data_IF_641296352133
#
_entry.id   IF_641296352133
#
_cell.length_a   1.000
_cell.length_b   1.000
_cell.length_c   1.000
_cell.angle_alpha   90.00
_cell.angle_beta   90.00
_cell.angle_gamma   90.00
#
_symmetry.space_group_name_H-M   'P 1'
#
loop_
_entity.id
_entity.type
_entity.pdbx_description
1 polymer ?
#
# COMPACT_ATOMS: atom_id res chain seq x y z
N UNK A 1 -19.67 -4.55 22.16
CA UNK A 1 -19.67 -4.36 20.77
C UNK A 1 -18.18 -5.11 19.94
N UNK A 2 -18.36 -5.73 19.10
CA UNK A 2 -17.17 -6.72 18.56
C UNK A 2 -16.12 -5.72 18.11
N UNK A 3 -14.90 -6.34 18.81
CA UNK A 3 -13.84 -5.73 18.33
C UNK A 3 -13.12 -6.21 16.55
N UNK A 4 -11.98 -5.48 15.78
CA UNK A 4 -11.77 -5.50 14.66
C UNK A 4 -11.63 -4.32 14.01
N UNK A 5 -11.10 -4.69 12.46
CA UNK A 5 -11.13 -3.74 11.59
C UNK A 5 -13.00 -3.11 10.71
N UNK A 6 -13.25 -1.70 10.61
CA UNK A 6 -14.34 -1.50 10.18
C UNK A 6 -14.64 -1.46 9.30
N UNK A 7 -15.92 -2.09 8.52
CA UNK A 7 -15.50 -2.52 6.94
C UNK A 7 -16.46 -1.50 6.64
N UNK A 8 -16.75 -1.43 5.05
CA UNK A 8 -17.56 -0.27 4.24
C UNK A 8 -18.58 0.00 4.82
N UNK A 9 -19.67 -0.50 5.07
CA UNK A 9 -20.96 -0.13 5.94
C UNK A 9 -20.49 0.71 7.39
N UNK A 10 -19.80 0.82 7.89
CA UNK A 10 -18.85 1.15 9.07
C UNK A 10 -18.63 1.91 8.98
N UNK A 11 -17.48 2.32 8.03
CA UNK A 11 -17.23 3.76 7.33
C UNK A 11 -17.98 4.61 6.69
N UNK A 12 -18.95 3.89 6.21
CA UNK A 12 -20.18 4.95 5.41
C UNK A 12 -20.82 5.42 6.74
N UNK A 13 -20.72 5.21 7.79
CA UNK A 13 -21.38 5.23 9.16
C UNK A 13 -20.76 5.93 10.00
N UNK A 14 -19.83 6.00 9.41
CA UNK A 14 -18.78 6.93 10.49
C UNK A 14 -18.20 8.42 9.37
N UNK A 15 -18.30 8.27 8.51
CA UNK A 15 -18.84 9.55 7.36
C UNK A 15 -20.21 10.29 8.06
N UNK A 16 -21.59 9.60 7.88
CA UNK A 16 -22.77 9.64 8.35
C UNK A 16 -22.48 10.42 9.53
N UNK A 17 -22.13 10.20 10.54
CA UNK A 17 -21.59 10.08 12.01
C UNK A 17 -21.27 11.67 12.17
N UNK A 18 -19.83 11.58 11.22
CA UNK A 18 -19.17 12.87 10.82
C UNK A 18 -17.49 12.90 11.75
N UNK A 19 -17.29 11.69 12.16
CA UNK A 19 -16.12 10.81 12.73
C UNK A 19 -14.87 10.93 11.72
N UNK A 20 -15.15 10.70 10.19
CA UNK A 20 -14.70 11.37 9.43
C UNK A 20 -15.52 12.49 8.51
N UNK A 21 -14.48 13.62 8.53
CA UNK A 21 -14.92 14.83 7.54
C UNK A 21 -14.29 15.32 6.36
N UNK A 22 -14.98 15.54 5.21
CA UNK A 22 -13.93 16.47 4.21
C UNK A 22 -14.42 17.34 3.64
N UNK A 23 -13.98 18.66 3.29
CA UNK A 23 -14.19 19.80 2.95
C UNK A 23 -14.96 20.01 1.91
N UNK A 24 -14.71 18.81 0.54
CA UNK A 24 -15.41 17.78 -0.34
C UNK A 24 -16.57 16.74 0.20
N UNK A 25 -17.64 16.39 -0.36
CA UNK A 25 -18.56 14.89 -0.11
C UNK A 25 -16.96 14.03 -0.54
N UNK A 26 -17.53 12.70 0.58
CA UNK A 26 -16.76 11.35 0.53
C UNK A 26 -17.46 11.29 -0.50
N UNK A 27 -16.77 10.44 -1.88
CA UNK A 27 -17.25 9.91 -2.93
C UNK A 27 -17.58 8.73 -3.08
N UNK A 28 -18.77 7.77 -3.78
CA UNK A 28 -18.91 6.20 -3.08
C UNK A 28 -17.60 5.37 -3.05
N UNK A 29 -16.86 5.71 -4.33
CA UNK A 29 -15.80 5.32 -4.87
C UNK A 29 -14.73 5.19 -4.45
N UNK A 30 -14.74 6.21 -2.88
CA UNK A 30 -13.08 5.97 -2.07
C UNK A 30 -13.69 4.90 -1.16
N UNK A 31 -14.81 4.36 -0.85
CA UNK A 31 -14.55 3.56 0.12
C UNK A 31 -14.19 2.09 -0.85
N UNK A 32 -13.26 1.33 -0.12
CA UNK A 32 -13.08 0.21 0.14
C UNK A 32 -13.84 -0.64 0.85
N UNK A 33 -13.47 -2.26 0.58
CA UNK A 33 -14.51 -2.91 1.30
C UNK A 33 -13.72 -2.93 2.98
N UNK A 34 -12.78 -2.31 3.35
CA UNK A 34 -11.71 -2.13 4.49
C UNK A 34 -11.05 -1.32 4.98
N UNK A 35 -11.43 -0.14 4.00
CA UNK A 35 -10.54 1.23 4.13
C UNK A 35 -11.09 2.25 3.09
N UNK A 36 -10.66 3.61 3.66
CA UNK A 36 -11.07 4.43 2.72
C UNK A 36 -9.82 5.46 1.94
N UNK A 37 -10.20 5.72 0.79
CA UNK A 37 -9.69 6.55 0.12
C UNK A 37 -8.78 8.15 0.89
N UNK A 38 -7.97 8.60 1.03
CA UNK A 38 -7.12 9.73 1.41
C UNK A 38 -7.36 11.13 0.08
N UNK A 39 -7.68 11.90 0.18
CA UNK A 39 -7.64 13.12 -1.10
C UNK A 39 -6.73 14.09 -0.77
N UNK A 40 -6.00 14.39 -1.63
CA UNK A 40 -4.92 15.71 -1.98
C UNK A 40 -5.38 16.96 -1.44
N UNK A 41 -5.46 18.17 -0.25
CA UNK A 41 -5.81 18.99 -0.75
C UNK A 41 -4.78 19.89 -2.03
N UNK A 42 -5.43 21.09 -2.05
CA UNK A 42 -5.26 21.98 -2.94
C UNK A 42 -3.79 22.57 -3.24
N UNK A 43 -3.43 22.18 -1.53
CA UNK A 43 -1.82 23.16 -1.71
C UNK A 43 -0.85 21.79 -1.27
N UNK A 44 0.14 21.92 -1.52
CA UNK A 44 1.34 21.05 -1.08
C UNK A 44 2.68 22.21 -0.86
N UNK A 45 3.66 21.58 0.14
CA UNK A 45 4.19 22.44 0.95
C UNK A 45 6.07 21.23 0.89
N UNK A 46 6.72 21.86 -0.07
CA UNK A 46 8.13 21.06 0.09
C UNK A 46 8.56 21.80 0.88
N UNK A 47 9.38 20.28 1.58
CA UNK A 47 10.17 20.58 2.70
C UNK A 47 11.63 20.62 2.54
N UNK A 48 12.22 20.83 3.70
CA UNK A 48 13.40 20.70 3.65
C UNK A 48 14.01 19.21 4.33
N UNK A 49 13.16 18.59 4.89
CA UNK A 49 13.43 17.32 5.81
C UNK A 49 11.53 16.45 5.55
N UNK A 50 11.53 15.13 6.05
CA UNK A 50 10.49 15.00 7.07
C UNK A 50 10.39 15.20 8.46
N UNK A 51 9.59 14.96 8.81
CA UNK A 51 9.10 15.17 10.15
C UNK A 51 7.91 14.60 11.10
N UNK A 52 8.30 14.64 12.44
CA UNK A 52 6.94 14.06 12.95
C UNK A 52 6.69 15.46 13.79
N UNK A 53 5.13 15.71 14.27
CA UNK A 53 5.00 17.00 15.12
C UNK A 53 4.78 16.45 16.12
N UNK A 54 5.83 16.76 17.04
CA UNK A 54 6.26 15.97 18.42
C UNK A 54 5.61 16.89 19.63
N UNK A 55 5.83 18.17 19.79
CA UNK A 55 4.51 18.82 21.27
C UNK A 55 3.87 19.57 20.13
N UNK A 56 3.85 19.74 19.10
CA UNK A 56 3.12 21.41 18.17
C UNK A 56 2.36 20.34 17.24
N UNK A 57 1.71 21.57 16.65
CA UNK A 57 1.02 20.82 15.69
C UNK A 57 1.49 20.70 13.84
N UNK A 58 1.12 20.23 13.20
CA UNK A 58 1.13 19.99 11.79
C UNK A 58 1.47 21.51 11.39
N UNK A 59 0.43 21.76 11.48
CA UNK A 59 -0.07 23.50 11.11
C UNK A 59 0.83 24.46 11.71
N UNK A 60 1.72 24.33 13.00
CA UNK A 60 2.14 25.30 13.91
C UNK A 60 3.97 25.28 13.01
N UNK A 61 4.43 23.42 12.71
CA UNK A 61 5.61 23.68 12.37
C UNK A 61 5.69 24.28 10.95
N UNK A 62 4.51 24.21 10.16
CA UNK A 62 4.12 24.76 8.79
C UNK A 62 4.94 26.61 9.00
N UNK A 63 4.14 27.11 9.38
CA UNK A 63 3.84 28.38 10.08
C UNK A 63 3.28 28.99 9.31
N UNK A 64 3.29 30.34 9.41
CA UNK A 64 2.64 31.56 8.34
C UNK A 64 3.05 32.20 6.98
N UNK A 65 4.38 32.37 7.69
CA UNK A 65 5.56 33.30 6.27
C UNK A 65 6.82 32.35 6.29
N UNK A 66 6.46 32.07 5.46
CA UNK A 66 7.88 31.23 3.93
C UNK A 66 9.13 31.38 4.26
N UNK A 67 8.94 33.03 4.37
CA UNK A 67 10.69 33.67 4.83
C UNK A 67 11.18 33.46 5.73
N UNK A 68 10.41 33.68 6.86
CA UNK A 68 11.22 32.74 8.38
C UNK A 68 10.85 31.46 8.44
N UNK A 69 10.78 30.35 7.62
CA UNK A 69 10.28 28.85 7.91
C UNK A 69 11.80 28.30 7.81
N UNK A 70 12.42 27.31 8.84
CA UNK A 70 13.01 26.89 8.74
C UNK A 70 13.07 25.29 8.10
N UNK A 71 11.90 25.39 7.53
CA UNK A 71 11.62 23.63 7.07
C UNK A 71 10.74 23.81 5.41
N UNK A 72 10.07 25.08 5.79
CA UNK A 72 9.14 25.05 4.43
C UNK A 72 10.50 25.59 3.59
N UNK A 73 10.42 24.88 2.19
CA UNK A 73 11.16 25.36 1.30
C UNK A 73 10.50 26.81 0.17
N UNK A 74 8.69 26.15 -0.36
CA UNK A 74 8.24 26.42 -1.02
C UNK A 74 7.18 26.02 -0.73
N UNK A 75 5.51 26.47 -1.45
CA UNK A 75 4.53 26.37 -1.92
C UNK A 75 3.91 26.22 -3.01
N UNK A 76 3.15 24.79 -2.83
CA UNK A 76 2.80 24.72 -4.50
C UNK A 76 1.41 24.42 -4.82
N UNK A 77 0.60 24.92 -5.85
CA UNK A 77 -0.96 24.88 -6.29
C UNK A 77 -0.79 23.89 -6.80
N UNK A 78 -1.73 22.49 -6.29
CA UNK A 78 -1.84 21.27 -6.50
C UNK A 78 -3.29 21.40 -7.66
N UNK A 79 -3.77 22.68 -7.50
CA UNK A 79 -5.17 22.62 -8.20
C UNK A 79 -5.41 22.25 -9.72
N UNK A 80 -4.20 23.10 -10.29
CA UNK A 80 -4.23 22.93 -11.99
C UNK A 80 -2.97 21.17 -11.94
N UNK A 81 -2.56 20.87 -10.87
CA UNK A 81 -1.39 19.89 -11.15
C UNK A 81 -0.29 20.03 -10.72
N UNK A 82 0.72 19.40 -9.65
CA UNK A 82 2.07 19.83 -10.16
C UNK A 82 2.89 18.43 -9.97
N UNK A 83 4.18 18.66 -10.43
CA UNK A 83 5.02 17.73 -10.72
C UNK A 83 5.95 17.61 -9.35
N UNK A 84 5.94 16.78 -8.83
CA UNK A 84 6.78 16.13 -7.42
C UNK A 84 7.64 15.75 -7.87
N UNK A 85 9.09 16.01 -7.99
CA UNK A 85 10.36 16.01 -7.69
C UNK A 85 10.79 14.73 -7.39
N UNK A 86 11.78 14.24 -8.11
CA UNK A 86 12.33 12.57 -7.35
C UNK A 86 13.24 13.62 -6.70
N UNK A 87 13.50 12.58 -4.95
CA UNK A 87 14.39 13.14 -3.88
C UNK A 87 14.25 14.00 -2.77
N UNK A 88 13.06 15.14 -3.88
CA UNK A 88 12.19 15.87 -2.97
C UNK A 88 11.04 15.45 -1.84
N UNK A 89 10.97 15.97 -0.69
CA UNK A 89 9.54 15.97 0.36
C UNK A 89 8.45 17.11 0.21
N UNK A 90 7.57 16.33 0.13
CA UNK A 90 6.22 17.55 0.08
C UNK A 90 5.27 17.03 0.87
N UNK A 91 4.57 17.86 2.06
CA UNK A 91 3.59 17.72 2.98
C UNK A 91 2.28 18.66 2.28
N UNK A 92 1.18 17.87 2.18
CA UNK A 92 -0.15 18.06 1.81
C UNK A 92 -1.37 17.43 2.41
N UNK A 93 -1.95 19.04 2.82
CA UNK A 93 -2.80 18.94 4.16
C UNK A 93 -4.08 17.68 3.01
N UNK A 94 -4.71 17.18 3.46
CA UNK A 94 -5.76 16.52 3.28
C UNK A 94 -6.90 16.67 3.44
N UNK A 95 -7.23 16.50 2.70
CA UNK A 95 -9.34 17.05 2.04
C UNK A 95 -9.94 16.44 3.00
N UNK A 96 -10.13 15.34 3.78
CA UNK A 96 -10.61 14.38 5.25
C UNK A 96 -9.36 14.59 6.23
N UNK A 97 -10.58 15.00 7.62
CA UNK A 97 -10.31 15.37 8.79
C UNK A 97 -10.94 14.07 9.55
N UNK A 98 -10.39 13.69 11.13
CA UNK A 98 -10.76 13.00 12.32
C UNK A 98 -11.70 13.45 13.10
N UNK A 99 -12.61 13.01 13.96
CA UNK A 99 -13.39 13.17 14.65
C UNK A 99 -13.98 12.53 15.47
N UNK A 100 -12.61 11.42 16.19
CA UNK A 100 -12.95 9.91 15.88
C UNK A 100 -13.61 9.55 17.75
N UNK A 101 -14.59 8.53 17.79
CA UNK A 101 -14.83 8.11 19.12
C UNK A 101 -13.44 7.80 20.52
N UNK A 102 -13.33 7.85 21.51
CA UNK A 102 -12.37 7.42 22.40
C UNK A 102 -11.65 6.30 22.10
N UNK A 103 -12.24 5.07 21.73
CA UNK A 103 -12.30 3.86 21.57
C UNK A 103 -11.72 3.12 20.03
N UNK A 104 -12.02 4.26 18.94
CA UNK A 104 -11.57 3.83 17.64
C UNK A 104 -10.58 4.70 17.39
N UNK A 105 -9.56 3.99 17.23
CA UNK A 105 -8.07 4.37 15.96
C UNK A 105 -8.18 4.21 14.72
N UNK A 106 -6.76 4.96 13.53
CA UNK A 106 -6.67 4.38 12.51
C UNK A 106 -5.51 4.02 11.86
N UNK A 107 -5.38 3.72 11.41
CA UNK A 107 -3.83 3.48 10.45
C UNK A 107 -4.20 3.45 8.97
N UNK A 108 -2.77 4.02 8.59
CA UNK A 108 -2.92 4.74 6.91
C UNK A 108 -1.91 3.69 6.76
N UNK A 109 -1.82 3.48 4.89
CA UNK A 109 -0.93 2.69 3.88
C UNK A 109 -1.51 3.26 2.64
N UNK A 110 0.06 3.58 1.98
CA UNK A 110 0.03 3.54 0.73
C UNK A 110 -1.28 2.89 0.02
N UNK A 111 -1.32 3.18 -1.45
CA UNK A 111 -2.31 2.74 -2.06
C UNK A 111 -1.12 2.00 -2.97
N UNK A 112 -1.81 0.65 -3.76
CA UNK A 112 -0.90 -0.65 -4.17
C UNK A 112 -0.25 0.27 -6.01
N UNK A 113 -1.39 1.60 -6.51
CA UNK A 113 -0.52 2.11 -7.41
C UNK A 113 0.22 2.96 -6.45
N UNK A 114 0.36 3.47 -5.54
CA UNK A 114 1.12 4.45 -5.37
C UNK A 114 2.81 3.83 -4.93
N UNK A 115 2.42 2.63 -4.30
CA UNK A 115 4.02 1.45 -4.57
C UNK A 115 4.27 1.61 -5.59
N UNK A 116 3.58 0.92 -6.41
CA UNK A 116 4.55 0.42 -7.63
C UNK A 116 4.79 1.69 -9.07
N UNK A 117 4.99 2.98 -7.93
CA UNK A 117 5.72 3.70 -8.92
C UNK A 117 6.52 4.80 -7.81
N UNK A 118 6.94 3.66 -6.65
CA UNK A 118 8.07 3.87 -5.73
C UNK A 118 7.81 5.34 -5.01
N UNK A 119 6.97 5.96 -4.81
CA UNK A 119 6.15 7.41 -4.38
C UNK A 119 6.14 6.71 -2.54
N UNK A 120 6.81 7.18 -1.88
CA UNK A 120 6.79 7.25 -0.55
C UNK A 120 5.99 8.38 -0.23
N UNK A 121 5.29 7.82 0.68
CA UNK A 121 4.49 8.32 1.39
C UNK A 121 3.88 8.23 3.12
N UNK A 122 3.46 9.43 3.58
CA UNK A 122 3.41 9.12 5.07
C UNK A 122 2.22 9.86 5.55
N UNK A 123 1.04 9.39 6.22
CA UNK A 123 0.17 10.06 6.90
C UNK A 123 0.67 10.63 7.69
N UNK A 124 0.24 11.80 8.43
CA UNK A 124 0.65 12.31 9.61
C UNK A 124 -0.61 13.18 10.53
N UNK A 125 -0.59 12.82 11.75
CA UNK A 125 -1.63 13.51 12.46
C UNK A 125 -0.71 14.42 13.45
N UNK A 126 -1.60 15.34 14.39
CA UNK A 126 -1.12 16.03 15.34
C UNK A 126 -1.11 14.95 16.42
N UNK A 127 0.40 15.69 17.36
CA UNK A 127 0.32 14.87 18.74
C UNK A 127 0.34 12.96 18.70
N UNK A 128 0.61 12.69 17.60
CA UNK A 128 1.11 10.64 17.29
C UNK A 128 2.36 10.61 17.22
N UNK A 129 2.97 10.08 17.87
CA UNK A 129 4.70 10.10 18.00
C UNK A 129 5.18 9.22 16.38
N UNK A 130 4.56 8.57 15.66
CA UNK A 130 3.91 7.58 14.54
C UNK A 130 3.59 7.96 13.44
N UNK A 131 4.57 8.43 12.13
CA UNK A 131 3.56 7.77 10.89
C UNK A 131 2.76 6.83 10.74
N UNK A 132 1.79 7.06 9.46
CA UNK A 132 0.63 6.56 9.37
C UNK A 132 -0.42 5.46 10.98
N UNK A 133 0.07 6.00 11.90
CA UNK A 133 -0.87 5.86 13.22
C UNK A 133 -1.53 6.98 13.19
N UNK A 134 -2.77 6.98 13.74
CA UNK A 134 -3.66 7.71 14.46
C UNK A 134 -4.40 7.17 15.37
N UNK A 135 -3.55 7.93 16.86
CA UNK A 135 -4.24 7.88 17.88
C UNK A 135 -5.83 7.48 18.64
N UNK A 136 -6.32 6.95 19.40
CA UNK A 136 -7.66 6.56 19.78
C UNK A 136 -8.13 7.71 20.09
N UNK A 137 -9.17 7.92 19.55
CA UNK A 137 -9.94 9.54 20.31
C UNK A 137 -9.42 11.08 19.22
N UNK A 138 -8.66 10.51 18.28
CA UNK A 138 -7.88 11.54 17.57
C UNK A 138 -9.49 12.54 16.97
N UNK A 139 -9.07 13.97 16.89
CA UNK A 139 -9.80 15.03 16.83
C UNK A 139 -8.28 16.14 15.74
N UNK A 140 -8.38 16.35 14.44
CA UNK A 140 -8.30 17.62 13.88
C UNK A 140 -7.71 16.54 12.16
N UNK A 141 -6.97 17.81 11.56
CA UNK A 141 -6.58 17.10 10.39
C UNK A 141 -5.95 15.93 10.03
N UNK A 142 -5.92 15.64 8.95
CA UNK A 142 -4.41 14.56 8.24
C UNK A 142 -3.74 15.41 7.46
N UNK A 143 -2.58 14.87 6.80
CA UNK A 143 -1.43 15.38 6.09
C UNK A 143 -0.43 14.17 5.39
N UNK A 144 -0.66 14.04 4.22
CA UNK A 144 0.11 13.45 3.66
C UNK A 144 1.86 13.83 3.01
N UNK A 145 2.72 13.53 3.60
CA UNK A 145 4.15 13.30 3.31
C UNK A 145 3.95 12.92 2.00
N UNK A 146 4.59 12.80 0.79
CA UNK A 146 4.70 12.96 -0.48
C UNK A 146 6.23 12.39 -0.93
N UNK A 147 7.21 12.03 -0.93
CA UNK A 147 8.58 11.88 -1.74
C UNK A 147 8.34 11.03 -2.78
N UNK A 148 8.36 11.48 -4.00
CA UNK A 148 8.74 9.91 -5.24
C UNK A 148 9.96 9.93 -5.34
N UNK A 149 10.43 8.67 -5.52
CA UNK A 149 11.99 8.04 -5.07
C UNK A 149 12.36 7.51 -6.68
N UNK A 150 11.33 7.04 -7.37
CA UNK A 150 12.25 6.38 -8.75
C UNK A 150 11.83 7.63 -10.08
N UNK A 151 10.11 7.98 -9.93
CA UNK A 151 9.86 8.72 -10.81
C UNK A 151 9.28 10.02 -10.66
N UNK A 152 9.89 11.35 -11.68
CA UNK A 152 8.92 12.28 -11.18
C UNK A 152 7.77 12.30 -11.38
N UNK A 153 6.57 12.77 -10.32
CA UNK A 153 5.15 12.43 -10.49
C UNK A 153 4.57 13.72 -10.27
N UNK A 154 3.31 14.04 -11.57
CA UNK A 154 2.26 14.98 -11.58
C UNK A 154 1.28 14.03 -10.74
N UNK A 155 0.75 15.41 -9.62
CA UNK A 155 -0.40 15.00 -8.85
C UNK A 155 -1.14 15.89 -8.79
N UNK A 156 -2.54 16.11 -8.71
CA UNK A 156 -3.90 16.95 -8.42
C UNK A 156 -4.44 17.27 -7.35
N UNK A 157 -4.61 18.40 -6.96
CA UNK A 157 -6.09 17.91 -6.12
C UNK A 157 -6.87 17.20 -6.30
N UNK A 158 -7.55 16.49 -4.86
CA UNK A 158 -8.47 15.61 -4.95
C UNK A 158 -7.75 14.28 -5.42
N UNK A 159 -6.55 13.92 -6.00
CA UNK A 159 -6.00 12.33 -6.11
C UNK A 159 -5.87 11.83 -4.89
N UNK A 160 -6.21 10.49 -5.15
CA UNK A 160 -5.69 9.63 -4.01
C UNK A 160 -4.54 8.78 -3.81
N UNK A 161 -3.34 8.72 -2.87
CA UNK A 161 -2.29 7.59 -3.08
C UNK A 161 -2.30 7.08 -1.82
N UNK A 162 -3.18 7.51 -0.84
CA UNK A 162 -2.96 6.98 0.66
C UNK A 162 -4.35 6.60 0.73
N UNK A 163 -4.50 5.79 1.92
CA UNK A 163 -5.88 4.88 2.23
C UNK A 163 -5.90 4.83 4.22
N UNK A 164 -6.53 4.96 4.57
CA UNK A 164 -7.38 5.21 6.44
C UNK A 164 -7.74 4.13 6.32
N UNK A 165 -7.43 3.14 7.20
CA UNK A 165 -8.42 1.99 7.96
C UNK A 165 -9.13 2.02 9.10
N UNK A 166 -9.98 2.13 9.94
CA UNK A 166 -10.18 2.46 11.12
C UNK A 166 -10.49 0.97 11.80
N UNK A 167 -10.25 0.84 13.57
CA UNK A 167 -9.88 0.20 13.88
C UNK A 167 -10.52 -0.28 15.77
N UNK A 168 -11.18 -0.75 15.99
CA UNK A 168 -11.58 -1.04 17.52
C UNK A 168 -11.08 -2.13 18.02
N UNK A 169 -10.62 -1.72 19.64
CA UNK A 169 -9.77 -2.90 20.26
C UNK A 169 -8.80 -3.56 19.44
N UNK A 170 -8.75 -5.11 19.79
CA UNK A 170 -8.00 -6.05 19.39
C UNK A 170 -8.32 -6.79 18.12
N UNK A 171 -7.43 -6.48 16.93
CA UNK A 171 -8.06 -6.58 15.60
C UNK A 171 -7.15 -7.76 15.00
N UNK A 172 -5.58 -8.00 15.37
CA UNK A 172 -4.93 -9.21 14.63
C UNK A 172 -5.20 -10.14 15.37
N UNK A 173 -4.78 -11.40 14.33
CA UNK A 173 -4.75 -12.80 14.81
C UNK A 173 -3.73 -12.97 15.07
N UNK A 174 -3.07 -14.28 16.45
CA UNK A 174 -2.08 -14.76 16.46
C UNK A 174 -2.23 -16.12 15.60
N UNK A 175 -0.44 -16.43 15.39
CA UNK A 175 -0.34 -17.89 14.56
C UNK A 175 -1.28 -18.91 14.77
N UNK A 176 -1.60 -18.86 16.20
CA UNK A 176 -1.85 -20.26 16.43
C UNK A 176 -3.77 -20.18 15.86
N UNK A 177 -4.22 -19.11 15.94
CA UNK A 177 -5.82 -18.67 14.90
C UNK A 177 -5.28 -18.83 13.91
N UNK A 178 -4.29 -18.41 13.17
CA UNK A 178 -4.48 -17.84 11.60
C UNK A 178 -4.07 -19.68 10.83
N UNK A 179 -3.20 -20.16 11.92
CA UNK A 179 -2.85 -22.04 11.85
C UNK A 179 -4.25 -22.65 11.49
N UNK A 180 -5.30 -22.10 12.74
CA UNK A 180 -6.32 -23.09 12.44
C UNK A 180 -7.03 -23.04 11.60
N UNK A 181 -8.11 -21.61 11.17
CA UNK A 181 -8.29 -21.00 9.86
C UNK A 181 -7.70 -21.41 9.07
N UNK A 182 -6.16 -21.65 8.73
CA UNK A 182 -5.38 -22.13 7.42
C UNK A 182 -6.33 -23.93 6.87
N UNK A 183 -5.95 -24.24 8.37
CA UNK A 183 -6.14 -25.72 8.22
C UNK A 183 -7.96 -26.10 8.05
N UNK A 184 -8.42 -25.24 8.23
CA UNK A 184 -9.90 -25.13 8.01
C UNK A 184 -10.45 -25.19 6.64
N UNK A 185 -9.73 -23.78 6.15
CA UNK A 185 -9.61 -23.38 4.35
C UNK A 185 -8.27 -22.79 4.48
N UNK A 186 -7.75 -23.71 3.68
CA UNK A 186 -6.55 -23.10 3.00
C UNK A 186 -6.31 -21.81 2.29
N UNK A 187 -5.37 -21.06 2.97
CA UNK A 187 -4.66 -19.79 2.11
C UNK A 187 -3.85 -19.48 1.28
N UNK A 188 -3.01 -20.41 0.86
CA UNK A 188 -1.85 -20.49 0.18
C UNK A 188 -2.17 -21.40 -1.00
N UNK A 189 -1.52 -21.37 -1.89
CA UNK A 189 -1.78 -22.04 -3.16
C UNK A 189 -0.85 -22.01 -4.31
N UNK A 190 -0.48 -23.38 -4.96
CA UNK A 190 0.42 -23.23 -5.76
C UNK A 190 -0.20 -22.63 -7.22
N UNK A 191 0.72 -22.48 -8.04
CA UNK A 191 0.65 -21.99 -10.16
C UNK A 191 0.03 -22.99 -10.18
N UNK A 192 -0.86 -24.65 -9.99
CA UNK A 192 -1.24 -24.95 -10.17
C UNK A 192 -2.98 -25.64 -9.33
N UNK A 193 -3.02 -24.17 -8.37
CA UNK A 193 -3.99 -24.44 -7.48
C UNK A 193 -4.04 -25.39 -7.04
N UNK A 194 -2.97 -25.88 -6.27
CA UNK A 194 -3.33 -27.14 -5.46
C UNK A 194 -2.94 -26.49 -4.32
N UNK A 195 -3.76 -26.58 -2.89
CA UNK A 195 -3.50 -25.67 -1.63
C UNK A 195 -1.70 -26.47 -1.11
N UNK A 196 -1.51 -25.21 -0.52
CA UNK A 196 0.24 -25.58 0.09
C UNK A 196 -0.51 -26.47 1.57
N UNK A 197 0.08 -27.21 2.04
CA UNK A 197 -0.08 -28.10 3.19
C UNK A 197 0.36 -27.24 4.06
N UNK A 198 -0.18 -27.22 5.21
CA UNK A 198 -0.17 -26.36 6.07
C UNK A 198 1.22 -26.13 7.22
N UNK A 199 1.95 -27.98 6.99
CA UNK A 199 3.28 -28.11 7.47
C UNK A 199 4.33 -27.33 6.36
N UNK A 200 3.93 -27.06 5.43
CA UNK A 200 5.23 -26.35 4.50
C UNK A 200 4.55 -24.51 4.66
N UNK A 201 3.70 -24.37 5.40
CA UNK A 201 3.61 -22.80 5.73
C UNK A 201 4.11 -22.25 6.96
N UNK A 202 4.95 -21.16 6.83
CA UNK A 202 5.52 -20.52 7.74
C UNK A 202 4.35 -19.43 8.52
N UNK A 203 4.90 -19.82 9.66
CA UNK A 203 3.98 -18.42 10.65
C UNK A 203 4.40 -17.98 11.33
N UNK A 204 4.91 -16.81 11.34
CA UNK A 204 6.11 -16.10 12.30
C UNK A 204 4.84 -14.49 12.51
N UNK A 205 4.37 -14.04 13.30
CA UNK A 205 3.64 -13.40 13.37
C UNK A 205 3.04 -12.48 12.00
N UNK A 206 2.01 -13.43 11.83
CA UNK A 206 1.50 -13.77 10.16
C UNK A 206 2.32 -14.82 9.40
N UNK A 207 1.48 -14.70 8.23
CA UNK A 207 1.67 -15.73 7.00
C UNK A 207 3.00 -15.32 6.06
N UNK A 208 3.73 -16.04 5.90
CA UNK A 208 5.39 -15.78 4.96
C UNK A 208 5.28 -16.47 3.90
N UNK A 209 5.33 -15.68 2.60
CA UNK A 209 5.47 -16.10 1.90
C UNK A 209 6.78 -15.70 1.05
N UNK A 210 7.30 -16.19 -0.18
CA UNK A 210 8.44 -16.21 -0.84
C UNK A 210 8.48 -15.44 -1.94
N UNK A 211 9.70 -14.92 -2.73
CA UNK A 211 9.50 -14.49 -4.39
C UNK A 211 9.59 -15.67 -5.27
N UNK A 212 8.97 -15.25 -6.38
CA UNK A 212 9.35 -15.94 -7.75
C UNK A 212 10.24 -15.52 -8.66
N UNK A 213 11.41 -16.33 -8.93
CA UNK A 213 12.25 -15.92 -9.53
C UNK A 213 12.13 -17.14 -10.98
N UNK A 214 11.16 -18.03 -11.01
CA UNK A 214 10.90 -18.65 -12.18
C UNK A 214 10.52 -18.08 -13.25
N UNK A 215 9.93 -17.10 -13.32
CA UNK A 215 9.24 -16.36 -14.73
C UNK A 215 8.73 -17.36 -15.70
N UNK A 216 8.15 -18.55 -14.84
CA UNK A 216 7.08 -19.53 -15.46
C UNK A 216 5.98 -19.15 -16.10
N UNK A 217 5.36 -17.92 -15.36
CA UNK A 217 4.09 -17.51 -15.49
C UNK A 217 4.12 -16.25 -16.27
N UNK A 218 5.11 -15.63 -16.84
CA UNK A 218 5.14 -14.54 -17.14
C UNK A 218 6.33 -14.66 -18.42
N UNK A 219 6.27 -15.85 -19.49
CA UNK A 219 7.24 -15.70 -20.61
C UNK A 219 8.60 -15.69 -20.31
N UNK A 220 9.35 -15.87 -18.91
CA UNK A 220 10.57 -15.92 -18.92
C UNK A 220 10.77 -14.47 -17.92
N UNK A 221 10.00 -13.66 -17.42
CA UNK A 221 10.10 -12.38 -16.98
C UNK A 221 10.01 -12.57 -15.92
N UNK A 222 10.85 -12.48 -14.40
CA UNK A 222 10.74 -12.25 -13.01
C UNK A 222 10.63 -11.40 -12.45
N UNK A 223 10.41 -9.72 -13.30
CA UNK A 223 9.82 -8.67 -12.56
C UNK A 223 10.60 -7.27 -13.34
N UNK A 224 10.05 -6.22 -13.07
CA UNK A 224 10.89 -5.02 -13.53
C UNK A 224 11.63 -4.09 -12.90
N UNK A 225 12.20 -3.84 -13.61
CA UNK A 225 13.49 -2.69 -12.77
C UNK A 225 13.17 -1.17 -13.32
N UNK A 226 12.64 -0.44 -12.22
CA UNK A 226 12.34 1.04 -12.87
C UNK A 226 14.07 1.91 -13.77
N UNK A 227 13.68 2.45 -15.26
CA UNK A 227 14.64 3.01 -15.27
C UNK A 227 15.54 4.46 -14.47
N UNK A 228 16.98 4.36 -14.92
CA UNK A 228 17.59 4.98 -13.50
C UNK A 228 17.10 6.84 -14.00
N UNK A 229 16.52 7.10 -15.39
CA UNK A 229 16.42 8.67 -15.60
C UNK A 229 14.94 8.66 -16.33
N UNK A 230 13.63 8.57 -15.73
CA UNK A 230 12.40 8.34 -16.57
C UNK A 230 11.82 9.29 -16.49
N UNK A 231 11.04 9.35 -17.52
CA UNK A 231 10.16 10.85 -17.61
C UNK A 231 9.35 10.88 -16.28
N UNK A 232 8.51 12.01 -16.79
CA UNK A 232 7.36 12.16 -15.78
C UNK A 232 6.19 11.80 -15.57
N UNK A 233 5.49 10.74 -14.61
CA UNK A 233 4.39 9.92 -14.40
C UNK A 233 2.70 10.99 -14.13
N UNK A 234 2.18 11.26 -14.50
CA UNK A 234 1.06 12.11 -14.28
C UNK A 234 -0.06 11.22 -13.93
N UNK A 235 0.15 10.98 -12.59
CA UNK A 235 -0.88 10.00 -11.92
C UNK A 235 -2.62 10.35 -12.40
N UNK A 236 -3.12 11.29 -12.89
CA UNK A 236 -4.25 11.07 -13.60
C UNK A 236 -4.18 10.62 -14.99
N UNK A 237 -3.57 10.34 -16.05
CA UNK A 237 -3.47 9.27 -16.68
C UNK A 237 -3.41 8.03 -16.84
N UNK A 238 -4.79 6.92 -17.08
CA UNK A 238 -4.92 5.71 -17.08
C UNK A 238 -4.35 5.04 -18.30
N UNK A 239 -3.95 4.14 -18.17
CA UNK A 239 -3.92 3.10 -19.47
C UNK A 239 -2.97 3.98 -20.59
N UNK A 240 -1.99 4.79 -20.39
CA UNK A 240 -1.40 5.84 -21.14
C UNK A 240 -0.18 5.68 -21.62
N UNK A 241 0.95 5.34 -20.74
CA UNK A 241 2.30 5.35 -21.06
C UNK A 241 2.86 3.87 -21.37
N UNK A 242 3.64 4.03 -22.10
CA UNK A 242 4.37 2.83 -22.69
C UNK A 242 5.75 2.25 -21.25
N UNK A 243 5.33 0.83 -20.61
CA UNK A 243 5.68 0.32 -19.79
C UNK A 243 7.38 0.48 -20.09
N UNK A 244 7.94 0.07 -21.66
CA UNK A 244 9.37 0.29 -21.78
C UNK A 244 9.93 1.70 -21.78
N UNK A 245 9.53 2.98 -21.61
CA UNK A 245 10.08 4.15 -21.12
C UNK A 245 10.58 4.09 -20.22
N UNK A 246 9.83 3.37 -19.22
CA UNK A 246 10.40 3.74 -17.47
C UNK A 246 10.47 2.46 -16.67
N UNK A 247 10.63 1.24 -17.73
CA UNK A 247 10.87 -0.31 -16.71
C UNK A 247 11.72 -0.92 -17.67
N UNK A 248 12.45 -1.76 -17.35
CA UNK A 248 13.17 -2.67 -18.19
C UNK A 248 13.09 -4.28 -17.33
N UNK A 249 12.46 -4.60 -18.13
CA UNK A 249 11.90 -6.27 -18.12
C UNK A 249 13.56 -6.89 -17.81
N UNK A 250 13.24 -7.75 -16.30
CA UNK A 250 14.16 -8.51 -15.54
C UNK A 250 13.91 -10.12 -16.48
N UNK A 251 14.60 -10.46 -17.28
CA UNK A 251 14.69 -11.68 -17.95
C UNK A 251 15.34 -13.13 -16.27
N UNK A 252 14.22 -13.77 -16.56
CA UNK A 252 14.74 -15.31 -15.53
C UNK A 252 16.42 -15.53 -15.79
N UNK A 253 17.45 -15.36 -14.71
CA UNK A 253 18.12 -15.75 -14.75
C UNK A 253 18.70 -16.95 -14.68
N UNK A 254 20.19 -17.46 -15.34
CA UNK A 254 20.46 -19.05 -15.69
C UNK A 254 20.63 -20.15 -14.34
N UNK A 255 20.81 -19.54 -13.20
CA UNK A 255 20.50 -19.39 -11.70
C UNK A 255 18.88 -19.28 -11.08
N UNK A 256 18.90 -19.74 -10.09
CA UNK A 256 17.47 -20.11 -9.37
C UNK A 256 17.63 -18.59 -8.61
N UNK A 257 19.03 -17.52 -8.77
CA UNK A 257 18.89 -16.20 -7.92
C UNK A 257 19.26 -14.89 -8.75
N UNK A 258 18.77 -14.08 -8.10
CA UNK A 258 18.91 -12.80 -8.75
C UNK A 258 19.68 -11.96 -7.81
N UNK A 259 20.91 -11.08 -8.39
CA UNK A 259 21.04 -10.19 -7.71
C UNK A 259 19.84 -8.86 -7.50
N UNK A 260 19.55 -7.85 -6.56
CA UNK A 260 19.48 -6.86 -6.44
C UNK A 260 20.11 -5.54 -6.39
N UNK A 261 20.39 -4.40 -7.43
CA UNK A 261 21.53 -3.55 -7.35
C UNK A 261 21.16 -2.87 -6.12
N UNK A 262 22.09 -2.01 -5.61
CA UNK A 262 21.60 -0.93 -4.39
C UNK A 262 20.88 0.09 -4.86
N UNK A 263 20.28 0.86 -3.80
CA UNK A 263 19.54 1.87 -4.51
C UNK A 263 18.42 2.13 -6.21
N UNK A 264 17.96 0.33 -6.42
CA UNK A 264 17.51 0.74 -7.59
C UNK A 264 16.20 0.06 -6.69
N UNK A 265 14.92 0.17 -7.82
CA UNK A 265 13.73 -0.09 -7.51
C UNK A 265 13.04 -1.56 -8.45
N UNK A 266 12.85 -2.32 -7.46
CA UNK A 266 11.79 -3.43 -8.36
C UNK A 266 10.28 -3.85 -8.11
N UNK A 267 10.00 -4.07 -8.97
CA UNK A 267 8.28 -4.83 -9.08
C UNK A 267 8.70 -6.21 -9.25
N UNK A 268 8.70 -7.29 -7.89
CA UNK A 268 8.86 -8.79 -8.05
C UNK A 268 7.51 -9.07 -7.91
N UNK A 269 7.13 -10.65 -7.87
CA UNK A 269 5.90 -11.00 -7.06
C UNK A 269 6.08 -12.41 -6.39
N UNK A 270 5.46 -12.39 -5.49
CA UNK A 270 5.00 -13.73 -4.84
C UNK A 270 5.24 -15.05 -5.36
N UNK A 271 6.28 -16.08 -4.88
CA UNK A 271 5.75 -17.34 -5.30
C UNK A 271 4.43 -18.05 -5.16
N UNK A 272 4.18 -17.96 -3.69
CA UNK A 272 2.73 -18.36 -3.53
C UNK A 272 1.34 -17.50 -3.72
N UNK A 273 0.12 -18.37 -3.85
CA UNK A 273 -1.05 -17.31 -4.17
C UNK A 273 -2.00 -17.20 -3.22
N UNK A 274 -2.24 -16.47 -2.36
CA UNK A 274 -2.78 -16.05 -1.25
C UNK A 274 -4.28 -15.61 -1.38
N UNK A 275 -5.34 -16.11 -0.48
CA UNK A 275 -6.75 -15.34 -0.25
C UNK A 275 -6.45 -14.70 0.95
N UNK A 276 -7.53 -13.93 0.76
CA UNK A 276 -7.93 -12.94 2.01
C UNK A 276 -9.73 -13.59 2.18
N UNK A 277 -9.69 -14.45 3.13
CA UNK A 277 -11.16 -13.99 3.26
C UNK A 277 -12.22 -13.15 3.52
N UNK A 278 -13.46 -13.50 3.40
CA UNK A 278 -14.23 -11.86 3.35
C UNK A 278 -14.23 -11.39 4.75
N UNK A 279 -14.34 -11.94 6.14
CA UNK A 279 -14.41 -12.08 7.49
C UNK A 279 -12.99 -11.50 8.17
N UNK A 280 -11.73 -11.32 7.02
CA UNK A 280 -10.36 -10.63 7.73
C UNK A 280 -9.73 -9.90 6.35
N UNK A 281 -9.32 -8.43 6.70
CA UNK A 281 -8.17 -7.74 6.21
C UNK A 281 -6.82 -8.45 6.18
N UNK A 282 -6.06 -7.75 5.38
CA UNK A 282 -4.60 -8.39 5.98
C UNK A 282 -4.08 -7.17 6.04
N UNK A 283 -2.59 -7.18 5.69
CA UNK A 283 -1.25 -5.71 5.11
C UNK A 283 -0.06 -6.80 5.16
N UNK A 284 0.29 -6.32 4.31
CA UNK A 284 1.82 -6.57 3.67
C UNK A 284 2.97 -6.34 5.11
N UNK A 285 3.46 -6.76 5.54
CA UNK A 285 4.53 -6.22 6.40
C UNK A 285 5.90 -7.27 6.39
N UNK A 286 7.25 -6.33 6.58
CA UNK A 286 8.41 -6.81 6.49
C UNK A 286 8.30 -8.24 6.96
N UNK A 287 9.48 -8.96 6.60
CA UNK A 287 9.39 -10.37 7.55
C UNK A 287 10.29 -9.89 8.60
N UNK A 288 11.37 -9.34 8.64
CA UNK A 288 12.31 -9.28 9.88
C UNK A 288 13.21 -7.66 9.61
N UNK A 289 13.86 -7.00 9.76
CA UNK A 289 14.69 -5.54 10.33
C UNK A 289 15.92 -6.69 9.79
N UNK A 290 16.37 -8.06 10.93
CA UNK A 290 17.49 -8.65 11.12
C UNK A 290 17.51 -9.86 9.48
N UNK A 291 16.69 -9.82 8.74
CA UNK A 291 16.50 -10.79 7.70
C UNK A 291 17.30 -9.91 6.38
N UNK A 292 17.98 -9.06 6.64
CA UNK A 292 19.13 -8.67 5.29
C UNK A 292 18.40 -7.40 4.96
N UNK A 293 19.67 -6.62 3.79
CA UNK A 293 19.05 -5.78 2.99
C UNK A 293 17.79 -4.95 2.30
N UNK A 294 16.87 -6.41 1.98
CA UNK A 294 15.73 -6.38 1.70
C UNK A 294 14.52 -5.84 2.48
N UNK A 295 13.78 -4.69 1.78
CA UNK A 295 12.80 -4.25 2.33
C UNK A 295 11.51 -4.22 0.91
N UNK A 296 10.65 -5.17 1.17
CA UNK A 296 9.12 -5.03 0.61
C UNK A 296 8.93 -3.26 0.84
N UNK A 297 9.31 -2.47 0.20
CA UNK A 297 8.97 -0.84 0.09
C UNK A 297 7.20 -0.72 -0.02
N UNK A 298 6.84 0.24 0.71
CA UNK A 298 5.34 -0.05 0.52
C UNK A 298 4.30 -0.94 0.97
N UNK A 299 4.35 -1.45 1.98
CA UNK A 299 3.89 -2.47 2.73
C UNK A 299 2.07 -1.59 2.59
N UNK A 300 1.01 -2.77 1.81
CA UNK A 300 0.17 -2.15 1.38
C UNK A 300 -1.36 -2.94 2.21
N UNK A 301 -2.79 -2.53 2.49
CA UNK A 301 -3.66 -3.23 2.73
C UNK A 301 -4.14 -4.32 1.42
N UNK A 302 -4.69 -5.33 2.23
CA UNK A 302 -5.08 -6.38 1.57
C UNK A 302 -6.18 -6.18 1.97
N UNK A 303 -7.79 -6.19 0.76
CA UNK A 303 -8.65 -6.14 1.66
C UNK A 303 -9.47 -7.03 1.44
N UNK A 304 -10.59 -7.36 2.44
CA UNK A 304 -11.63 -8.71 2.46
C UNK A 304 -12.14 -9.10 0.83
N UNK A 305 -11.57 -10.42 0.61
CA UNK A 305 -12.15 -11.09 -0.82
C UNK A 305 -10.71 -10.53 -1.68
N UNK A 306 -9.55 -10.17 -1.31
CA UNK A 306 -8.35 -10.35 -2.38
C UNK A 306 -8.07 -11.84 -2.15
N UNK A 307 -8.02 -12.23 -3.87
CA UNK A 307 -7.48 -13.34 -4.25
C UNK A 307 -8.52 -14.55 -3.93
N UNK A 308 -9.45 -14.40 -3.18
CA UNK A 308 -10.94 -14.76 -2.73
C UNK A 308 -12.09 -15.20 -3.58
N UNK A 309 -12.52 -13.83 -3.90
CA UNK A 309 -13.46 -13.67 -5.25
C UNK A 309 -15.09 -13.91 -4.02
N UNK A 310 -15.77 -14.51 -4.65
CA UNK A 310 -16.78 -15.14 -4.32
C UNK A 310 -16.58 -16.78 -3.48
N UNK A 311 -15.53 -17.45 -3.64
CA UNK A 311 -14.77 -18.39 -3.32
C UNK A 311 -14.45 -19.29 -4.31
N UNK A 312 -14.50 -18.90 -5.37
CA UNK A 312 -13.86 -20.00 -6.60
C UNK A 312 -12.63 -19.56 -6.82
N UNK A 313 -11.86 -18.33 -6.67
CA UNK A 313 -10.53 -17.78 -6.82
C UNK A 313 -9.19 -18.74 -5.79
N UNK A 314 -8.94 -19.50 -6.50
CA UNK A 314 -7.93 -20.35 -5.59
C UNK A 314 -6.85 -19.27 -5.33
N UNK A 315 -6.64 -18.37 -4.75
CA UNK A 315 -5.79 -17.28 -4.30
C UNK A 315 -4.74 -16.61 -5.65
N UNK A 316 -4.45 -15.33 -5.59
CA UNK A 316 -3.90 -14.59 -6.38
C UNK A 316 -2.26 -14.26 -6.01
N UNK A 317 -1.65 -13.83 -6.68
CA UNK A 317 0.19 -13.45 -6.16
C UNK A 317 0.32 -12.10 -5.91
N UNK A 318 0.93 -12.07 -4.87
CA UNK A 318 1.14 -10.50 -4.10
C UNK A 318 1.94 -9.81 -4.53
N UNK A 319 1.93 -9.09 -5.74
CA UNK A 319 3.24 -7.73 -6.28
C UNK A 319 3.86 -7.33 -4.99
N UNK A 320 4.97 -7.51 -5.50
CA UNK A 320 6.35 -6.92 -4.38
C UNK A 320 6.95 -5.90 -4.74
N UNK A 321 6.88 -4.63 -4.06
CA UNK A 321 7.74 -3.46 -4.61
C UNK A 321 8.59 -3.18 -3.60
N UNK A 322 10.20 -3.60 -4.13
CA UNK A 322 11.67 -4.17 -3.42
C UNK A 322 12.56 -3.18 -4.11
N UNK A 323 13.42 -2.80 -2.72
CA UNK A 323 14.68 -2.25 -2.78
C UNK A 323 15.57 -2.80 -2.40
N UNK A 324 17.18 -3.27 -2.52
CA UNK A 324 18.18 -3.27 -2.13
C UNK A 324 18.70 -1.86 -1.15
N UNK A 325 19.03 -1.83 -0.08
CA UNK A 325 19.41 -0.38 0.51
C UNK A 325 20.44 0.23 0.18
N UNK A 326 21.99 -0.54 0.89
CA UNK A 326 23.10 -0.18 0.99
C UNK A 326 23.65 -0.76 0.48
N UNK A 327 23.92 -2.03 0.06
CA UNK A 327 24.95 -2.85 -0.58
C UNK A 327 23.88 -3.72 -1.43
N UNK A 328 24.10 -4.35 -2.76
CA UNK A 328 23.66 -5.22 -3.20
C UNK A 328 23.49 -6.81 -2.47
N UNK A 329 22.21 -7.42 -2.84
CA UNK A 329 21.57 -8.53 -2.40
C UNK A 329 20.95 -9.22 -2.87
N UNK A 330 21.47 -10.48 -3.15
CA UNK A 330 21.67 -11.81 -3.76
C UNK A 330 19.65 -12.49 -3.20
N UNK A 331 18.82 -12.99 -4.14
CA UNK A 331 17.84 -13.35 -3.46
C UNK A 331 17.62 -15.10 -4.35
N UNK A 332 17.10 -16.16 -3.53
CA UNK A 332 16.68 -17.13 -4.14
C UNK A 332 15.63 -17.08 -4.53
N UNK A 333 14.74 -18.21 -5.86
CA UNK A 333 13.58 -18.31 -5.71
C UNK A 333 13.04 -19.43 -4.39
N UNK A 334 11.79 -18.78 -4.17
CA UNK A 334 11.14 -19.51 -2.89
C UNK A 334 11.53 -18.54 -1.82
N UNK A 335 12.57 -17.91 -1.76
CA UNK A 335 13.14 -16.91 -0.53
C UNK A 335 12.56 -16.31 0.17
N UNK A 336 11.82 -16.86 1.97
CA UNK A 336 10.82 -16.21 2.69
C UNK A 336 11.01 -14.40 2.45
N UNK A 337 10.53 -13.56 1.66
CA UNK A 337 10.67 -12.21 1.52
C UNK A 337 9.58 -10.90 2.33
N UNK A 338 8.64 -11.50 3.15
CA UNK A 338 7.40 -10.60 3.63
C UNK A 338 6.34 -11.55 4.25
N UNK A 339 6.12 -11.03 5.30
CA UNK A 339 4.26 -11.81 6.00
C UNK A 339 3.28 -11.02 5.48
N UNK A 340 2.26 -11.55 5.64
CA UNK A 340 0.60 -11.43 5.22
C UNK A 340 0.39 -11.24 6.91
N UNK A 341 0.30 -10.05 7.24
CA UNK A 341 -0.51 -9.85 8.53
C UNK A 341 -2.12 -10.17 8.75
N UNK A 342 -3.04 -10.99 9.20
CA UNK A 342 -4.46 -10.99 9.35
C UNK A 342 -4.83 -10.28 10.60
N UNK A 343 -6.02 -9.37 9.98
CA UNK A 343 -6.67 -8.57 11.51
C UNK A 343 -8.86 -9.22 10.77
N UNK A 344 -9.35 -9.18 12.03
CA UNK A 344 -10.60 -9.95 12.14
C UNK A 344 -11.12 -8.57 11.67
N UNK A 345 -12.12 -8.36 10.84
CA UNK A 345 -13.12 -7.40 10.79
C UNK A 345 -14.12 -7.79 11.64
N UNK A 346 -14.95 -6.27 11.86
CA UNK A 346 -16.01 -6.38 12.82
C UNK A 346 -17.92 -7.08 12.45
N UNK A 347 -17.26 -6.83 11.21
CA UNK A 347 -18.50 -7.43 10.05
C UNK A 347 -18.46 -7.79 9.18
N UNK A 348 -19.08 -8.41 8.19
CA UNK A 348 -18.43 -8.48 6.60
C UNK A 348 -18.92 -7.09 5.98
N UNK A 349 -18.14 -6.79 4.92
CA UNK A 349 -18.33 -6.17 3.89
C UNK A 349 -19.89 -6.08 3.47
N UNK A 350 -20.19 -4.98 2.55
CA UNK A 350 -21.24 -5.40 1.58
C UNK A 350 -20.60 -5.48 0.29
N UNK A 351 -19.63 -4.48 -0.04
CA UNK A 351 -18.72 -5.05 -1.53
C UNK A 351 -17.32 -6.22 -0.94
N UNK A 352 -17.46 -6.99 -0.99
CA UNK A 352 -16.02 -8.08 -1.30
C UNK A 352 -15.02 -7.87 -2.52
N UNK A 353 -14.05 -7.96 -2.29
CA UNK A 353 -13.03 -7.52 -3.20
C UNK A 353 -12.59 -8.63 -4.05
N UNK A 354 -13.08 -8.70 -5.45
CA UNK A 354 -13.33 -9.52 -6.43
C UNK A 354 -14.41 -9.81 -6.97
N UNK A 355 -15.57 -9.83 -6.37
CA UNK A 355 -16.21 -9.82 -6.92
C UNK A 355 -17.55 -8.71 -7.46
N UNK A 356 -17.51 -8.65 -8.59
CA UNK A 356 -18.40 -7.80 -10.13
C UNK A 356 -16.77 -6.95 -10.25
N UNK A 357 -17.67 -5.88 -11.18
CA UNK A 357 -16.44 -5.33 -12.46
C UNK A 357 -15.97 -4.38 -11.66
N UNK A 358 -14.41 -4.30 -11.95
CA UNK A 358 -13.27 -3.08 -11.40
C UNK A 358 -12.62 -3.51 -10.46
N UNK A 359 -12.53 -4.80 -9.42
CA UNK A 359 -11.20 -5.15 -8.52
C UNK A 359 -10.21 -5.16 -9.09
N UNK A 360 -9.38 -4.06 -9.19
CA UNK A 360 -8.00 -3.53 -9.79
C UNK A 360 -7.23 -4.63 -9.46
N UNK A 361 -6.77 -5.98 -8.97
CA UNK A 361 -5.56 -6.44 -9.04
C UNK A 361 -6.71 -8.02 -8.43
N UNK A 362 -7.11 -8.58 -8.86
CA UNK A 362 -8.03 -10.00 -8.17
C UNK A 362 -7.19 -10.72 -9.40
N UNK A 363 -6.82 -10.73 -9.94
CA UNK A 363 -5.96 -11.77 -10.91
C UNK A 363 -4.15 -10.94 -11.21
N UNK A 364 -3.78 -10.75 -10.35
CA UNK A 364 -2.61 -10.20 -10.21
C UNK A 364 -1.34 -11.58 -10.80
N UNK A 365 -0.54 -11.31 -12.13
CA UNK A 365 0.56 -11.96 -12.29
C UNK A 365 1.56 -10.32 -12.09
N UNK A 366 2.50 -10.35 -12.91
CA UNK A 366 3.31 -9.18 -12.35
C UNK A 366 2.93 -7.89 -13.77
N UNK A 367 2.29 -7.44 -12.07
CA UNK A 367 1.24 -6.48 -13.12
C UNK A 367 2.31 -4.78 -12.48
N UNK A 368 2.10 -3.89 -13.85
CA UNK A 368 2.76 -2.75 -13.17
C UNK A 368 1.71 -1.62 -13.33
N UNK A 369 1.53 -0.21 -12.13
CA UNK A 369 0.46 0.91 -11.91
C UNK A 369 -0.49 0.86 -13.05
N UNK A 370 -1.19 1.47 -12.75
CA UNK A 370 -2.38 1.53 -13.62
C UNK A 370 -2.32 2.75 -14.85
N UNK A 371 -1.50 3.62 -14.73
CA UNK A 371 -0.79 4.71 -15.57
C UNK A 371 -0.15 3.90 -16.98
N UNK A 372 0.57 3.28 -16.91
CA UNK A 372 0.85 2.25 -18.08
C UNK A 372 0.17 1.15 -19.00
N UNK A 373 0.57 1.26 -20.07
CA UNK A 373 -0.93 0.32 -20.98
C UNK A 373 -0.09 -1.03 -20.99
N UNK A 374 -1.38 -2.16 -20.54
CA UNK A 374 -1.45 -3.41 -20.18
C UNK A 374 -0.60 -3.85 -21.99
N UNK A 375 -0.06 -4.39 -21.81
CA UNK A 375 0.17 -5.56 -22.92
C UNK A 375 -1.25 -6.11 -23.38
N UNK A 376 -1.53 -6.00 -24.38
CA UNK A 376 -2.59 -6.64 -25.12
C UNK A 376 -2.58 -8.04 -24.92
N UNK A 377 -4.01 -8.68 -24.58
CA UNK A 377 -3.79 -10.29 -24.38
C UNK A 377 -4.36 -10.56 -25.52
N UNK A 378 -2.88 -11.10 -26.01
CA UNK A 378 -3.09 -11.78 -27.19
C UNK A 378 -3.85 -13.27 -27.16
#
# INVERSE_FOLDING_TARGET
>A
MTDGVLADRELRRAVAEGWIRAVEPVADAQFQPASLDLRLGPVGYQLRASFLPFRQTVQSRLGEDLAQSDLVIDRVSLESGATLQRGSVYLVPLLESLALPPHVRGRSNPKSTTGRLDIFTRVISDGTPRFDEIRAGYRGGLYLEVSPQSFPVRVHAGASLNQLRLLTGQTAMSDAELERTYRETPLLYDDAGRPIPVERAVFNDGLCMGVDLSGVRTGGIIGYRAQPNPPAVDLARVDHYDPAEFWEPIKRPAHDAYILEANRFYILVSKERIRVPPEFAAEMVVYDAGAGEIRTHYAGFFDPGFGFGDGSVLGTRVVMEVRAREVPFMVYDGQTSFKVWFERLRGRPERVYGVGLGSSYQHQTLTLSKQFRRPAEG
#
